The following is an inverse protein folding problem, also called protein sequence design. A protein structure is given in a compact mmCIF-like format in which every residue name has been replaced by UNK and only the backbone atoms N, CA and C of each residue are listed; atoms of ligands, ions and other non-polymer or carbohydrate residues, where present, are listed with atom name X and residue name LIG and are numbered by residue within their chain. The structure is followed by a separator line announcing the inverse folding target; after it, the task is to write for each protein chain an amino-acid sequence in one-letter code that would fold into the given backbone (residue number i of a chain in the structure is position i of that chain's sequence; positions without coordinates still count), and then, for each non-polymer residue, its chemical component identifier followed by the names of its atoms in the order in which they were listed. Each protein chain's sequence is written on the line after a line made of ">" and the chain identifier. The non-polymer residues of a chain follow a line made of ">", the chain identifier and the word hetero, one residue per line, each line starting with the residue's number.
data_IF_021809397734
#
_entry.id   IF_021809397734
#
_cell.length_a   1.000
_cell.length_b   1.000
_cell.length_c   1.000
_cell.angle_alpha   90.00
_cell.angle_beta   90.00
_cell.angle_gamma   90.00
#
_symmetry.space_group_name_H-M   'P 1'
#
loop_
_entity.id
_entity.type
_entity.pdbx_description
1 polymer ?
#
# COMPACT_ATOMS: atom_id res chain seq x y z
N UNK A 1 43.12 34.04 56.15
CA UNK A 1 41.70 34.49 55.52
C UNK A 1 41.64 35.67 54.69
N UNK A 2 41.71 35.82 53.08
CA UNK A 2 41.00 34.30 52.27
C UNK A 2 41.65 35.14 50.83
N UNK A 3 42.24 33.45 50.25
CA UNK A 3 42.42 33.31 48.80
C UNK A 3 41.43 33.64 48.33
N UNK A 4 42.00 34.65 46.89
CA UNK A 4 40.45 34.19 45.87
C UNK A 4 41.87 34.70 44.42
N UNK A 5 42.24 33.64 43.55
CA UNK A 5 42.18 32.46 42.88
C UNK A 5 41.68 33.34 41.40
N UNK A 6 42.48 33.36 40.75
CA UNK A 6 42.98 34.05 39.26
C UNK A 6 42.00 32.53 38.22
N UNK A 7 41.41 33.54 37.82
CA UNK A 7 40.77 32.57 36.62
C UNK A 7 40.82 33.08 35.33
N UNK A 8 41.18 31.59 34.65
CA UNK A 8 41.83 31.58 33.25
C UNK A 8 40.79 31.67 32.55
N UNK A 9 40.65 32.13 31.52
CA UNK A 9 39.58 32.17 30.33
C UNK A 9 39.57 31.11 29.62
N UNK A 10 38.86 29.80 29.68
CA UNK A 10 39.15 28.45 28.44
C UNK A 10 38.27 29.48 27.37
N UNK A 11 38.51 29.75 26.27
CA UNK A 11 37.64 29.78 25.13
C UNK A 11 37.48 28.50 24.59
N UNK A 12 36.23 28.25 24.96
CA UNK A 12 35.34 27.02 23.97
C UNK A 12 35.16 27.78 22.96
N UNK A 13 35.30 27.05 21.58
CA UNK A 13 35.12 27.27 20.43
C UNK A 13 34.07 26.51 19.81
N UNK A 14 33.22 27.42 19.85
CA UNK A 14 31.62 26.91 19.46
C UNK A 14 31.63 26.37 17.93
N UNK A 15 31.77 24.93 17.42
CA UNK A 15 31.93 24.69 15.88
C UNK A 15 30.50 24.86 15.82
N UNK A 16 30.00 25.50 14.74
CA UNK A 16 28.41 25.76 14.64
C UNK A 16 27.90 24.29 13.24
N UNK A 17 27.25 23.48 14.45
CA UNK A 17 26.64 22.43 13.22
C UNK A 17 26.07 23.06 12.16
N UNK A 18 26.46 21.81 11.00
CA UNK A 18 26.10 21.66 9.93
C UNK A 18 24.57 22.06 9.92
N UNK A 19 23.88 22.24 10.40
CA UNK A 19 22.67 22.70 9.83
C UNK A 19 21.80 22.99 8.76
N UNK A 20 22.70 23.72 7.90
CA UNK A 20 22.19 24.29 6.07
C UNK A 20 22.22 23.04 5.21
N UNK A 21 22.27 22.00 5.09
CA UNK A 21 21.94 21.28 4.41
C UNK A 21 20.76 20.31 4.11
N UNK A 22 19.56 20.18 5.40
CA UNK A 22 18.93 19.39 5.23
C UNK A 22 18.07 20.37 5.16
N UNK A 23 18.05 21.95 5.66
CA UNK A 23 16.32 22.67 4.86
C UNK A 23 17.01 22.85 3.78
N UNK A 24 17.70 22.22 2.83
CA UNK A 24 17.67 23.47 1.56
C UNK A 24 16.81 22.00 1.03
N UNK A 25 17.54 20.67 0.84
CA UNK A 25 16.81 19.60 0.37
C UNK A 25 15.05 19.58 0.66
N UNK A 26 14.94 20.33 1.91
CA UNK A 26 13.11 20.08 2.39
C UNK A 26 12.30 20.62 1.77
N UNK A 27 13.21 22.10 1.43
CA UNK A 27 12.37 22.93 0.85
C UNK A 27 12.24 22.87 -0.69
N UNK A 28 13.37 21.87 -2.04
CA UNK A 28 12.82 21.40 -3.12
C UNK A 28 11.98 20.32 -3.02
N UNK A 29 11.59 19.87 -2.12
CA UNK A 29 10.62 18.73 -2.42
C UNK A 29 9.53 19.48 -1.86
N UNK A 30 8.83 20.29 -0.86
CA UNK A 30 8.08 21.19 -1.08
C UNK A 30 7.38 21.74 -1.91
N UNK A 31 8.62 22.48 -2.77
CA UNK A 31 8.33 23.03 -4.00
C UNK A 31 8.08 22.28 -5.23
N UNK A 32 8.68 21.14 -5.16
CA UNK A 32 8.08 19.77 -6.45
C UNK A 32 6.57 19.70 -6.35
N UNK A 33 6.08 19.70 -4.92
CA UNK A 33 4.71 19.05 -4.77
C UNK A 33 3.83 20.37 -4.80
N UNK A 34 4.36 21.39 -4.67
CA UNK A 34 3.38 22.84 -4.72
C UNK A 34 2.99 22.57 -6.51
N UNK A 35 4.00 22.16 -7.30
CA UNK A 35 3.43 22.61 -8.65
C UNK A 35 2.87 20.73 -9.58
N UNK A 36 3.09 20.33 -8.16
CA UNK A 36 2.53 18.68 -8.57
C UNK A 36 0.95 18.71 -9.52
N UNK A 37 0.95 18.27 -10.69
CA UNK A 37 0.04 17.77 -11.65
C UNK A 37 -0.40 16.40 -11.52
N UNK A 38 -1.16 16.07 -11.16
CA UNK A 38 -1.77 14.43 -11.40
C UNK A 38 -1.81 13.94 -12.45
N UNK A 39 -1.90 13.13 -13.38
CA UNK A 39 -3.25 12.32 -14.45
C UNK A 39 -3.04 10.82 -13.76
N UNK A 40 -4.01 10.19 -13.83
CA UNK A 40 -3.67 8.94 -13.48
C UNK A 40 -3.76 7.74 -14.29
N UNK A 41 -2.26 7.41 -13.78
CA UNK A 41 -1.83 5.90 -14.83
C UNK A 41 -1.95 4.82 -13.92
N UNK A 42 -2.18 3.98 -14.91
CA UNK A 42 -2.69 2.22 -13.95
C UNK A 42 -1.18 1.69 -14.14
N UNK A 43 -0.90 0.82 -13.14
CA UNK A 43 0.36 0.79 -13.26
C UNK A 43 0.48 -0.45 -14.29
N UNK A 44 -0.33 -1.31 -14.54
CA UNK A 44 -0.11 -2.72 -15.36
C UNK A 44 0.02 -1.94 -16.98
N UNK A 45 0.02 -0.66 -16.84
CA UNK A 45 0.44 -0.03 -18.35
C UNK A 45 1.75 0.28 -18.90
N UNK A 46 2.76 0.04 -17.44
CA UNK A 46 3.98 0.61 -17.37
C UNK A 46 4.66 -0.71 -17.42
N UNK A 47 4.62 -1.87 -17.72
CA UNK A 47 5.26 -3.22 -17.58
C UNK A 47 5.76 -3.72 -18.77
N UNK A 48 6.74 -4.07 -18.78
CA UNK A 48 7.49 -4.57 -19.87
C UNK A 48 6.90 -6.16 -20.09
N UNK A 49 6.89 -6.35 -21.54
CA UNK A 49 7.00 -7.84 -21.54
C UNK A 49 7.45 -9.11 -21.31
N UNK A 50 7.31 -10.30 -20.49
CA UNK A 50 8.02 -10.90 -20.24
C UNK A 50 8.42 -12.49 -20.80
N UNK A 51 9.52 -12.57 -20.43
CA UNK A 51 10.33 -14.03 -21.44
C UNK A 51 9.53 -14.91 -20.81
N UNK A 52 8.99 -15.66 -22.62
CA UNK A 52 8.21 -16.90 -21.63
C UNK A 52 8.40 -18.25 -20.89
N UNK A 53 10.41 -18.20 -20.84
CA UNK A 53 10.72 -19.48 -20.21
C UNK A 53 11.13 -19.04 -18.41
N UNK A 54 11.27 -17.49 -18.50
CA UNK A 54 11.41 -17.03 -17.35
C UNK A 54 10.18 -16.92 -16.55
N UNK A 55 8.96 -17.11 -17.41
CA UNK A 55 7.37 -16.49 -16.89
C UNK A 55 6.94 -18.03 -16.38
N UNK A 56 7.38 -19.24 -17.04
CA UNK A 56 7.57 -20.61 -16.70
C UNK A 56 7.82 -20.98 -15.37
N UNK A 57 9.40 -20.60 -14.83
CA UNK A 57 9.90 -20.47 -13.68
C UNK A 57 9.31 -19.90 -12.68
N UNK A 58 8.81 -18.78 -12.91
CA UNK A 58 8.16 -17.64 -12.18
C UNK A 58 6.65 -18.78 -11.41
N UNK A 59 6.01 -19.09 -12.59
CA UNK A 59 4.53 -19.64 -12.20
C UNK A 59 4.66 -21.07 -11.81
N UNK A 60 6.26 -22.10 -11.57
CA UNK A 60 6.06 -22.91 -10.87
C UNK A 60 6.76 -22.62 -9.87
N UNK A 61 7.67 -21.50 -9.49
CA UNK A 61 7.85 -20.98 -8.17
C UNK A 61 6.24 -20.50 -7.37
N UNK A 62 5.41 -19.88 -7.96
CA UNK A 62 4.14 -19.43 -7.18
C UNK A 62 3.39 -20.60 -6.94
N UNK A 63 3.22 -21.64 -8.00
CA UNK A 63 2.69 -22.81 -7.56
C UNK A 63 2.93 -23.36 -6.57
N UNK A 64 4.47 -23.43 -6.26
CA UNK A 64 4.89 -23.92 -5.12
C UNK A 64 5.18 -23.56 -3.61
N UNK A 65 4.52 -22.09 -3.92
CA UNK A 65 4.28 -20.91 -2.97
C UNK A 65 2.60 -21.24 -2.53
N UNK A 66 1.75 -21.64 -2.79
CA UNK A 66 0.23 -21.77 -2.48
C UNK A 66 0.34 -23.21 -2.26
N UNK A 67 1.16 -24.00 -2.71
CA UNK A 67 0.72 -25.59 -2.08
C UNK A 67 0.63 -26.02 -0.55
N UNK A 68 -0.18 -26.85 -0.10
CA UNK A 68 -0.32 -27.18 1.17
C UNK A 68 1.09 -27.81 1.74
N UNK A 69 1.05 -27.47 2.97
CA UNK A 69 2.09 -28.45 3.33
C UNK A 69 3.38 -27.52 3.55
N UNK A 70 4.56 -28.23 4.09
CA UNK A 70 5.84 -27.59 4.05
C UNK A 70 6.24 -26.88 2.54
N UNK A 71 7.21 -25.58 2.59
CA UNK A 71 7.49 -25.57 1.80
C UNK A 71 9.78 -25.46 1.87
N UNK A 72 9.85 -25.65 0.83
CA UNK A 72 11.22 -25.61 -0.04
C UNK A 72 11.20 -24.54 -0.43
N UNK A 73 11.71 -23.24 0.61
CA UNK A 73 11.52 -21.84 -0.19
C UNK A 73 13.42 -21.64 -0.53
N UNK A 74 14.41 -23.12 -0.42
CA UNK A 74 15.56 -23.03 -1.23
C UNK A 74 15.20 -22.92 -2.75
N UNK A 75 14.40 -23.97 -3.20
CA UNK A 75 14.22 -24.63 -4.45
C UNK A 75 13.27 -23.32 -4.93
N UNK A 76 11.79 -22.69 -4.34
CA UNK A 76 11.58 -21.45 -4.73
C UNK A 76 12.07 -20.10 -5.01
N UNK A 77 13.19 -19.62 -4.32
CA UNK A 77 13.97 -18.48 -4.73
C UNK A 77 14.88 -19.09 -5.93
N UNK A 78 15.46 -20.42 -5.99
CA UNK A 78 16.56 -20.61 -7.30
C UNK A 78 15.38 -20.38 -8.27
N UNK A 79 14.23 -20.87 -8.54
CA UNK A 79 13.73 -20.91 -9.93
C UNK A 79 13.22 -19.05 -9.73
N UNK A 80 12.87 -18.46 -8.91
CA UNK A 80 13.13 -16.90 -9.09
C UNK A 80 14.08 -16.30 -9.52
N UNK A 81 15.49 -16.69 -8.72
CA UNK A 81 16.82 -16.36 -9.67
C UNK A 81 16.61 -16.26 -10.88
N UNK A 82 16.33 -17.93 -11.57
CA UNK A 82 16.73 -17.91 -12.97
C UNK A 82 15.60 -17.25 -13.52
N UNK A 83 14.36 -16.50 -13.13
CA UNK A 83 13.65 -16.07 -13.97
C UNK A 83 14.27 -14.56 -13.93
N UNK A 84 14.67 -13.67 -12.76
CA UNK A 84 15.34 -12.57 -12.33
C UNK A 84 16.92 -12.46 -13.39
N UNK A 85 17.55 -13.66 -13.73
CA UNK A 85 18.35 -13.83 -14.33
C UNK A 85 18.10 -12.83 -15.82
N UNK A 86 16.52 -13.31 -16.18
CA UNK A 86 15.66 -12.89 -17.92
C UNK A 86 14.94 -11.79 -17.44
N UNK A 87 15.00 -10.63 -16.41
CA UNK A 87 15.15 -9.59 -15.94
C UNK A 87 13.22 -9.27 -15.43
N UNK A 88 12.46 -10.85 -15.46
CA UNK A 88 11.24 -11.05 -14.91
C UNK A 88 10.74 -10.46 -13.95
N UNK A 89 10.61 -9.21 -13.21
CA UNK A 89 10.32 -8.45 -13.08
C UNK A 89 9.42 -9.00 -11.31
N UNK A 90 8.24 -9.55 -11.95
CA UNK A 90 7.47 -10.62 -10.75
C UNK A 90 8.33 -11.05 -9.99
N UNK A 91 9.05 -11.90 -10.77
CA UNK A 91 10.03 -13.05 -9.91
C UNK A 91 11.27 -12.20 -8.82
N UNK A 92 12.06 -11.06 -9.58
CA UNK A 92 12.56 -10.24 -8.20
C UNK A 92 11.76 -9.58 -7.66
N UNK A 93 10.55 -8.84 -7.66
CA UNK A 93 9.84 -8.43 -6.24
C UNK A 93 9.61 -9.05 -5.76
N UNK A 94 9.08 -11.22 -6.14
CA UNK A 94 8.82 -11.96 -5.01
C UNK A 94 10.29 -12.45 -4.09
N UNK A 95 11.31 -12.58 -5.23
CA UNK A 95 12.59 -12.62 -4.76
C UNK A 95 12.98 -11.96 -3.34
N UNK A 96 12.93 -10.86 -3.65
CA UNK A 96 13.54 -9.40 -3.18
C UNK A 96 12.66 -9.86 -1.78
N UNK A 97 11.26 -9.90 -1.71
CA UNK A 97 10.25 -9.65 -0.38
C UNK A 97 10.79 -10.80 0.38
N UNK A 98 11.09 -12.24 -0.35
CA UNK A 98 11.40 -13.41 0.70
C UNK A 98 12.51 -13.13 1.52
N UNK A 99 13.85 -12.67 0.47
CA UNK A 99 15.30 -12.52 1.35
C UNK A 99 14.93 -11.75 2.37
N UNK A 100 14.26 -10.35 1.91
CA UNK A 100 14.31 -9.60 2.66
C UNK A 100 13.51 -9.95 4.29
N UNK A 101 12.61 -10.43 4.13
CA UNK A 101 11.67 -10.91 5.53
C UNK A 101 12.19 -12.55 6.15
N UNK A 102 13.93 -12.90 5.42
CA UNK A 102 14.55 -13.97 5.59
C UNK A 102 13.51 -15.47 5.50
N UNK A 103 12.78 -15.34 4.56
CA UNK A 103 11.84 -16.51 3.99
C UNK A 103 12.89 -17.44 2.89
N UNK A 104 14.34 -17.09 2.01
CA UNK A 104 14.85 -17.12 1.85
C UNK A 104 16.61 -16.72 1.80
N UNK A 105 17.71 -17.49 1.88
CA UNK A 105 18.92 -17.04 2.36
C UNK A 105 19.10 -16.27 1.20
N UNK A 106 20.10 -14.58 1.11
CA UNK A 106 20.62 -14.41 0.27
C UNK A 106 21.84 -15.53 -0.26
N UNK A 107 22.60 -15.00 -1.85
CA UNK A 107 23.67 -15.78 -2.28
C UNK A 107 24.40 -15.69 -1.52
N UNK A 108 25.39 -16.76 -1.52
CA UNK A 108 26.69 -16.92 -1.08
C UNK A 108 27.83 -15.98 -1.22
N UNK A 109 28.00 -14.89 -0.13
CA UNK A 109 29.27 -14.38 0.20
C UNK A 109 28.60 -12.91 -0.15
N UNK A 110 26.83 -12.96 -0.22
CA UNK A 110 26.27 -12.18 0.02
C UNK A 110 25.57 -11.56 1.58
N UNK A 111 25.48 -10.32 2.05
CA UNK A 111 24.49 -9.82 2.99
C UNK A 111 23.49 -9.94 2.26
N UNK A 112 21.89 -10.15 3.36
CA UNK A 112 20.61 -10.32 3.06
C UNK A 112 20.19 -8.69 2.25
N UNK A 113 20.90 -7.30 3.17
CA UNK A 113 20.47 -6.39 2.56
C UNK A 113 21.57 -6.05 1.49
N UNK A 114 22.18 -6.45 0.36
CA UNK A 114 23.31 -6.58 -0.28
C UNK A 114 22.12 -6.82 -1.44
N UNK A 115 21.87 -8.70 -1.67
CA UNK A 115 20.97 -8.46 -2.85
C UNK A 115 19.88 -8.13 -2.41
N UNK A 116 18.73 -7.92 -1.53
CA UNK A 116 17.74 -6.84 -1.90
C UNK A 116 17.97 -5.47 -2.52
N UNK A 117 18.89 -5.24 -1.75
CA UNK A 117 19.26 -3.17 -3.00
C UNK A 117 19.61 -4.18 -4.29
N UNK A 118 20.30 -4.61 -4.62
CA UNK A 118 20.34 -5.14 -5.95
C UNK A 118 19.58 -5.20 -6.65
N UNK A 119 18.34 -6.46 -6.46
CA UNK A 119 17.49 -6.70 -6.64
C UNK A 119 16.30 -5.46 -6.73
N UNK A 120 16.13 -4.48 -6.46
CA UNK A 120 14.94 -3.28 -5.90
C UNK A 120 15.94 -2.33 -7.28
N UNK A 121 17.35 -2.23 -7.19
CA UNK A 121 17.94 -1.40 -8.25
C UNK A 121 17.97 -2.43 -9.89
N UNK A 122 18.05 -3.53 -10.08
CA UNK A 122 17.20 -3.86 -11.02
C UNK A 122 15.63 -3.87 -11.75
N UNK A 123 15.01 -3.84 -10.62
CA UNK A 123 13.49 -3.31 -10.95
C UNK A 123 13.50 -1.15 -11.72
N UNK A 124 13.90 -1.00 -11.15
CA UNK A 124 14.10 0.16 -11.24
C UNK A 124 14.99 0.40 -12.52
N UNK A 125 16.20 -0.33 -12.59
CA UNK A 125 16.94 0.09 -13.72
C UNK A 125 15.75 -0.12 -15.24
N UNK A 126 14.90 -1.30 -14.85
CA UNK A 126 13.78 -1.53 -15.89
C UNK A 126 12.44 -0.78 -15.74
N UNK A 127 12.49 0.78 -15.36
CA UNK A 127 11.31 1.22 -14.95
C UNK A 127 10.24 0.33 -14.49
N UNK A 128 10.08 -0.23 -13.26
CA UNK A 128 9.29 -1.31 -12.93
C UNK A 128 8.65 -0.29 -11.98
N UNK A 129 7.28 0.10 -11.88
CA UNK A 129 6.52 1.19 -10.95
C UNK A 129 7.03 1.17 -9.34
N UNK A 130 6.81 -0.27 -8.68
CA UNK A 130 6.79 -1.03 -7.70
C UNK A 130 8.13 -0.95 -7.25
N UNK A 131 9.18 -0.94 -8.01
CA UNK A 131 10.71 -1.30 -7.70
C UNK A 131 11.18 0.54 -7.08
N UNK A 132 10.51 1.50 -7.51
CA UNK A 132 10.66 2.95 -7.39
C UNK A 132 10.17 2.87 -5.85
N UNK A 133 8.62 2.43 -5.33
CA UNK A 133 8.21 2.65 -4.23
C UNK A 133 8.95 1.80 -3.12
N UNK A 134 9.44 0.46 -3.66
CA UNK A 134 10.33 -0.30 -2.55
C UNK A 134 11.10 0.33 -2.05
N UNK A 135 12.51 1.14 -3.00
CA UNK A 135 12.97 1.46 -2.81
C UNK A 135 12.70 2.86 -1.64
N UNK A 136 11.86 3.62 -1.57
CA UNK A 136 11.44 4.52 -0.94
C UNK A 136 10.87 3.65 0.46
N UNK A 137 10.26 2.78 0.37
CA UNK A 137 10.30 2.17 1.73
C UNK A 137 11.72 1.55 2.62
N UNK A 138 12.71 1.73 1.92
CA UNK A 138 13.91 0.91 2.05
C UNK A 138 15.08 2.13 2.58
N UNK A 139 14.68 3.39 1.77
CA UNK A 139 15.08 4.74 2.02
C UNK A 139 14.94 5.61 3.29
N UNK A 140 13.49 5.27 3.57
CA UNK A 140 12.51 5.61 4.87
C UNK A 140 12.94 5.21 6.36
N UNK A 141 13.72 3.61 6.07
CA UNK A 141 13.85 2.46 7.08
C UNK A 141 15.41 2.68 7.05
N UNK A 142 15.77 3.21 6.38
CA UNK A 142 17.42 2.70 6.25
C UNK A 142 17.83 1.01 6.20
N UNK A 143 17.02 0.62 5.37
CA UNK A 143 17.35 -1.19 5.34
C UNK A 143 18.19 -1.14 3.80
N UNK A 144 19.63 -1.80 4.33
CA UNK A 144 20.87 -1.74 3.23
C UNK A 144 21.21 -0.37 2.40
N UNK A 145 20.23 0.60 2.36
CA UNK A 145 21.23 2.07 2.32
C UNK A 145 20.91 3.01 3.53
N UNK A 146 21.67 4.00 3.00
CA UNK A 146 21.37 5.07 4.41
C UNK A 146 20.07 6.00 4.70
N UNK A 147 19.36 5.82 5.63
CA UNK A 147 18.06 6.48 5.20
C UNK A 147 18.02 7.75 5.24
N UNK A 148 17.23 7.75 4.12
CA UNK A 148 17.34 9.36 3.79
C UNK A 148 15.59 9.50 3.60
N UNK A 149 14.59 10.39 4.45
CA UNK A 149 13.44 10.52 3.72
C UNK A 149 13.23 11.75 2.60
N UNK A 150 13.97 12.27 2.38
CA UNK A 150 13.71 12.86 1.35
C UNK A 150 13.86 12.39 0.06
N UNK A 151 15.02 11.71 -0.08
CA UNK A 151 14.89 10.28 -1.29
C UNK A 151 13.80 9.69 -1.55
N UNK A 152 13.58 9.14 0.12
CA UNK A 152 12.27 7.89 0.23
C UNK A 152 11.13 8.83 -0.48
N UNK A 153 10.93 9.85 -0.36
CA UNK A 153 9.51 11.14 -1.27
C UNK A 153 9.62 11.34 -2.33
N UNK A 154 10.95 11.36 -3.02
CA UNK A 154 11.68 11.58 -4.50
C UNK A 154 10.82 9.71 -5.18
N UNK A 155 11.62 9.02 -4.37
CA UNK A 155 11.04 7.87 -4.99
C UNK A 155 9.29 7.16 -4.84
N UNK A 156 8.64 7.36 -4.13
CA UNK A 156 7.25 7.36 -3.77
C UNK A 156 6.36 8.17 -4.64
N UNK A 157 7.23 9.32 -5.01
CA UNK A 157 6.73 10.00 -6.37
C UNK A 157 6.52 10.20 -7.73
N UNK A 158 8.10 9.31 -7.97
CA UNK A 158 8.18 8.26 -9.71
C UNK A 158 7.54 7.22 -9.33
N UNK A 159 7.51 6.56 -8.09
CA UNK A 159 6.23 5.33 -8.37
C UNK A 159 5.06 5.55 -8.26
N UNK A 160 4.37 7.04 -8.30
CA UNK A 160 2.86 7.50 -8.24
C UNK A 160 2.86 8.06 -9.57
N UNK A 161 3.80 8.67 -10.00
CA UNK A 161 3.89 9.19 -11.55
C UNK A 161 3.73 7.54 -12.45
N UNK A 162 4.08 7.12 -12.29
CA UNK A 162 3.95 5.90 -13.31
C UNK A 162 3.09 4.84 -13.13
N UNK A 163 2.42 5.25 -12.31
CA UNK A 163 1.35 4.04 -11.90
C UNK A 163 1.17 3.70 -10.59
N UNK A 164 1.75 3.38 -10.33
CA UNK A 164 1.66 2.43 -8.75
C UNK A 164 1.32 3.01 -7.69
N UNK A 165 0.07 1.81 -7.32
CA UNK A 165 -0.53 2.36 -6.70
C UNK A 165 -0.38 2.54 -5.01
N UNK A 166 0.38 2.05 -4.49
CA UNK A 166 1.14 2.28 -3.03
C UNK A 166 1.88 3.67 -3.25
N UNK A 167 2.28 3.96 -4.17
CA UNK A 167 3.14 5.47 -4.87
C UNK A 167 2.30 6.44 -4.84
N UNK A 168 0.75 5.91 -5.27
CA UNK A 168 0.09 6.81 -5.70
C UNK A 168 -0.98 7.33 -4.10
N UNK A 169 -1.50 5.98 -3.10
CA UNK A 169 -0.94 6.27 -2.00
C UNK A 169 -0.38 6.95 -1.00
N UNK A 170 1.15 7.02 -0.96
CA UNK A 170 1.98 7.32 0.26
C UNK A 170 1.64 9.10 -0.89
N UNK A 171 1.47 9.17 -2.06
CA UNK A 171 1.90 10.84 -2.41
C UNK A 171 0.45 11.48 -2.04
N UNK A 172 -0.69 10.97 -1.94
CA UNK A 172 -2.29 11.49 -1.59
C UNK A 172 -1.91 11.84 -0.13
N UNK A 173 -1.39 11.00 0.57
CA UNK A 173 -1.38 11.62 2.38
C UNK A 173 -0.90 12.91 2.42
N UNK A 174 -0.14 13.35 1.67
CA UNK A 174 0.81 14.77 1.95
C UNK A 174 -0.30 15.98 1.25
N UNK A 175 -1.68 15.70 0.34
CA UNK A 175 -2.33 16.50 0.20
C UNK A 175 -3.44 16.41 0.74
N UNK A 176 -3.98 15.22 1.89
CA UNK A 176 -4.81 15.06 2.44
C UNK A 176 -5.00 15.48 4.00
N UNK A 177 -3.96 16.17 4.22
CA UNK A 177 -4.15 16.68 5.87
C UNK A 177 -4.96 17.71 6.38
N UNK A 178 -5.34 18.29 7.15
CA UNK A 178 -6.07 19.05 7.74
C UNK A 178 -5.70 20.33 7.77
N UNK A 179 -4.26 20.79 7.44
CA UNK A 179 -4.14 22.08 7.36
C UNK A 179 -4.29 22.00 5.41
N UNK A 180 -4.08 21.26 4.56
CA UNK A 180 -4.11 21.59 3.18
C UNK A 180 -5.68 21.99 2.57
N UNK A 181 -4.86 23.17 1.48
CA UNK A 181 -6.44 24.12 1.18
C UNK A 181 -7.07 23.10 0.06
N UNK A 182 -8.15 23.59 -0.13
CA UNK A 182 -9.80 22.69 -0.63
C UNK A 182 -8.71 22.10 -1.75
N UNK A 183 -7.89 22.96 -2.79
CA UNK A 183 -7.61 22.81 -4.58
C UNK A 183 -6.96 21.53 -4.18
N UNK A 184 -6.18 21.16 -3.04
CA UNK A 184 -4.72 20.52 -3.23
C UNK A 184 -5.78 19.22 -2.66
N UNK A 185 -6.88 19.15 -1.73
CA UNK A 185 -7.62 17.79 -1.11
C UNK A 185 -8.28 17.16 -2.41
N UNK A 186 -8.56 17.93 -3.24
CA UNK A 186 -8.84 17.16 -5.06
C UNK A 186 -8.00 16.57 -5.58
N UNK A 187 -6.54 17.30 -5.23
CA UNK A 187 -5.25 16.20 -6.44
C UNK A 187 -5.09 15.05 -5.25
N UNK A 188 -4.93 15.07 -3.90
CA UNK A 188 -5.53 13.90 -2.71
C UNK A 188 -6.12 12.86 -3.11
N UNK A 189 -7.20 12.87 -3.49
CA UNK A 189 -8.77 12.10 -4.08
C UNK A 189 -8.27 11.55 -5.12
N UNK A 190 -8.11 12.27 -6.21
CA UNK A 190 -7.45 11.68 -7.67
C UNK A 190 -6.66 10.80 -7.51
N UNK A 191 -5.62 10.94 -6.76
CA UNK A 191 -4.63 9.62 -6.41
C UNK A 191 -4.73 8.77 -5.86
N UNK A 192 -6.09 8.58 -4.68
CA UNK A 192 -6.21 7.82 -3.99
C UNK A 192 -7.35 6.73 -4.69
N UNK A 193 -8.13 7.73 -5.59
CA UNK A 193 -9.12 7.24 -6.57
C UNK A 193 -8.96 6.25 -7.59
N UNK A 194 -7.31 6.67 -8.22
CA UNK A 194 -6.67 6.49 -9.05
C UNK A 194 -6.35 4.62 -8.68
N UNK A 195 -5.26 4.56 -7.53
CA UNK A 195 -5.08 3.78 -6.56
C UNK A 195 -6.07 2.67 -5.74
N UNK A 196 -7.24 3.26 -5.63
CA UNK A 196 -8.44 2.48 -5.37
C UNK A 196 -9.14 1.48 -6.16
N UNK A 197 -9.08 2.22 -7.69
CA UNK A 197 -9.58 1.30 -8.80
C UNK A 197 -8.23 0.26 -9.38
N UNK A 198 -7.32 0.55 -9.11
CA UNK A 198 -6.58 -1.06 -9.41
C UNK A 198 -6.35 -1.40 -8.04
N UNK A 199 -7.14 -1.73 -7.03
CA UNK A 199 -7.33 -2.97 -6.04
C UNK A 199 -6.50 -2.32 -4.44
N UNK A 200 -6.02 -1.11 -4.58
CA UNK A 200 -5.53 -1.12 -3.18
C UNK A 200 -6.38 -0.19 -2.01
N UNK A 201 -6.60 -1.62 -1.53
CA UNK A 201 -7.63 -1.43 -0.21
C UNK A 201 -7.40 -0.56 0.45
N UNK A 202 -6.20 0.15 1.08
CA UNK A 202 -5.88 1.47 1.44
C UNK A 202 -6.17 2.62 1.52
N UNK A 203 -6.12 2.91 0.16
CA UNK A 203 -6.84 3.86 -0.69
C UNK A 203 -7.80 4.13 -0.56
N UNK A 204 -8.41 2.91 -0.92
CA UNK A 204 -10.20 2.77 -1.15
C UNK A 204 -10.42 3.24 0.59
N UNK A 205 -10.09 2.62 0.91
CA UNK A 205 -10.66 2.96 2.35
C UNK A 205 -10.09 4.38 3.02
N UNK A 206 -9.02 4.88 2.62
CA UNK A 206 -9.03 6.44 3.49
C UNK A 206 -9.45 6.91 2.69
N UNK A 207 -10.05 7.24 1.01
CA UNK A 207 -11.14 8.01 0.24
C UNK A 207 -12.24 7.75 0.63
N UNK A 208 -12.78 6.58 1.53
CA UNK A 208 -14.16 6.67 1.81
C UNK A 208 -14.23 7.11 3.33
N UNK A 209 -12.81 7.33 4.21
CA UNK A 209 -12.56 8.16 5.35
C UNK A 209 -12.82 9.30 4.75
N UNK A 210 -12.31 9.83 4.14
CA UNK A 210 -12.10 11.42 3.49
C UNK A 210 -13.58 11.87 3.12
N UNK A 211 -14.20 11.45 2.48
CA UNK A 211 -15.38 11.43 2.66
C UNK A 211 -16.41 11.68 3.19
N UNK A 212 -16.51 10.53 4.26
CA UNK A 212 -17.52 10.45 5.75
C UNK A 212 -16.96 11.06 6.47
N UNK A 213 -15.75 11.72 6.53
CA UNK A 213 -14.98 12.58 7.74
C UNK A 213 -15.79 14.36 7.61
N UNK A 214 -14.68 14.04 6.45
CA UNK A 214 -14.46 15.90 6.15
C UNK A 214 -16.11 16.41 5.20
N UNK A 215 -16.27 15.71 4.51
CA UNK A 215 -17.56 16.24 3.67
C UNK A 215 -18.83 15.66 3.91
N UNK A 216 -19.18 14.54 5.30
CA UNK A 216 -20.52 14.04 5.45
C UNK A 216 -20.92 13.71 4.43
N UNK A 217 -20.35 13.50 3.74
CA UNK A 217 -21.18 12.61 1.97
C UNK A 217 -20.90 10.54 1.93
N UNK A 218 -21.88 10.65 2.91
CA UNK A 218 -21.70 8.67 3.16
C UNK A 218 -22.15 8.06 2.16
N UNK A 219 -22.86 8.70 1.56
CA UNK A 219 -22.92 8.18 -0.09
C UNK A 219 -21.98 7.44 -1.10
N UNK A 220 -20.71 8.19 -0.41
CA UNK A 220 -19.38 8.49 -1.80
C UNK A 220 -18.71 7.29 -0.85
N UNK A 221 -19.00 7.52 0.57
CA UNK A 221 -18.08 6.75 1.47
C UNK A 221 -18.66 5.32 1.52
N UNK A 222 -19.44 5.09 1.20
CA UNK A 222 -20.09 4.10 1.21
C UNK A 222 -19.24 2.93 -0.41
N UNK A 223 -19.68 4.02 -1.38
CA UNK A 223 -18.98 3.20 -2.60
C UNK A 223 -17.62 2.95 -2.24
N UNK A 224 -16.91 3.34 -1.54
CA UNK A 224 -15.34 3.39 -1.51
C UNK A 224 -14.97 1.54 -0.75
N UNK A 225 -15.84 2.45 0.64
CA UNK A 225 -15.85 1.15 1.64
C UNK A 225 -16.25 0.02 0.65
N UNK A 226 -17.42 -0.54 -0.09
CA UNK A 226 -17.42 -1.16 -0.76
C UNK A 226 -16.84 -1.72 -1.80
N UNK A 227 -15.71 -0.43 -2.52
CA UNK A 227 -14.87 -0.85 -3.13
C UNK A 227 -13.86 -1.48 -2.81
N UNK A 228 -13.63 -1.08 -1.37
CA UNK A 228 -12.18 -1.58 -0.55
C UNK A 228 -12.78 -3.28 -0.71
N UNK A 229 -13.76 -3.32 -0.05
CA UNK A 229 -14.21 -5.05 0.05
C UNK A 229 -13.99 -5.72 -0.90
N UNK A 230 -14.65 -5.25 -2.21
CA UNK A 230 -13.90 -6.24 -3.13
C UNK A 230 -12.96 -6.42 -3.87
N UNK A 231 -11.97 -5.76 -2.88
CA UNK A 231 -10.42 -5.53 -3.04
C UNK A 231 -9.90 -7.02 -1.90
N UNK A 232 -10.24 -6.81 -1.14
CA UNK A 232 -10.47 -8.24 0.10
C UNK A 232 -9.91 -7.08 1.50
N UNK A 233 -10.93 -6.05 1.86
CA UNK A 233 -10.56 -4.91 3.09
C UNK A 233 -11.59 -5.80 4.19
N UNK A 234 -10.94 -6.67 4.87
CA UNK A 234 -11.91 -6.97 5.99
C UNK A 234 -12.34 -5.67 6.98
N UNK A 235 -11.50 -4.75 7.27
CA UNK A 235 -11.38 -3.42 8.09
C UNK A 235 -12.77 -3.08 7.50
N UNK A 236 -13.05 -2.78 6.05
CA UNK A 236 -14.21 -1.95 5.33
C UNK A 236 -15.49 -2.65 5.58
N UNK A 237 -15.29 -4.07 5.37
CA UNK A 237 -16.52 -5.08 6.06
C UNK A 237 -16.88 -4.84 7.22
N UNK A 238 -15.97 -4.86 8.32
CA UNK A 238 -16.43 -4.13 9.34
C UNK A 238 -17.01 -3.03 9.79
N UNK A 239 -16.36 -2.02 8.80
CA UNK A 239 -17.10 -0.39 9.27
C UNK A 239 -18.77 -0.37 8.40
N UNK A 240 -18.83 -1.19 7.08
CA UNK A 240 -19.85 -0.89 6.85
C UNK A 240 -20.85 -1.68 7.48
N UNK A 241 -20.80 -3.08 7.99
CA UNK A 241 -21.51 -4.04 9.44
C UNK A 241 -21.80 -2.44 10.27
N UNK A 242 -20.67 -2.10 11.23
CA UNK A 242 -21.38 -0.87 12.27
C UNK A 242 -22.09 -0.29 11.50
N UNK A 243 -21.99 0.72 10.45
CA UNK A 243 -22.66 1.23 9.76
C UNK A 243 -24.27 1.24 9.52
N UNK A 244 -24.41 0.01 9.09
CA UNK A 244 -25.67 -0.61 9.63
C UNK A 244 -26.39 -1.19 10.25
N UNK A 245 -25.83 -1.03 11.84
CA UNK A 245 -26.18 -1.86 12.72
C UNK A 245 -26.31 -0.39 13.75
N UNK A 246 -26.56 1.19 13.48
CA UNK A 246 -26.67 2.14 14.50
C UNK A 246 -27.11 3.22 13.28
N UNK A 247 -28.16 3.84 13.54
CA UNK A 247 -28.69 5.08 13.12
C UNK A 247 -28.95 6.29 14.14
N UNK A 248 -28.49 5.93 15.52
CA UNK A 248 -28.06 6.47 16.45
C UNK A 248 -26.92 7.69 15.92
N UNK A 249 -27.11 9.08 16.21
CA UNK A 249 -26.29 9.94 15.45
C UNK A 249 -25.36 10.29 16.68
N UNK A 250 -25.28 10.06 17.75
CA UNK A 250 -24.10 9.82 18.94
C UNK A 250 -23.10 9.08 18.45
N UNK A 251 -23.48 8.01 17.70
CA UNK A 251 -22.67 6.91 17.45
C UNK A 251 -21.73 7.64 16.56
N UNK A 252 -20.90 8.64 16.90
CA UNK A 252 -20.14 9.34 15.96
C UNK A 252 -19.53 8.32 14.67
N UNK A 253 -18.65 7.17 15.19
CA UNK A 253 -17.59 6.45 14.43
C UNK A 253 -18.20 5.64 13.76
N UNK A 254 -19.63 4.93 13.81
CA UNK A 254 -20.42 4.44 12.73
C UNK A 254 -21.27 4.49 11.97
N UNK A 255 -21.88 6.23 12.31
CA UNK A 255 -23.04 6.79 12.01
C UNK A 255 -22.50 7.35 10.55
N UNK A 256 -23.71 6.96 9.33
CA UNK A 256 -23.31 6.96 7.85
C UNK A 256 -25.20 7.45 7.47
N UNK A 257 -25.60 7.99 8.23
CA UNK A 257 -27.08 7.47 7.86
C UNK A 257 -28.02 6.81 7.01
N UNK A 258 -27.34 5.43 7.37
CA UNK A 258 -28.21 4.39 7.11
C UNK A 258 -29.54 4.13 8.33
N UNK A 259 -30.17 3.14 7.63
CA UNK A 259 -31.34 2.97 8.36
C UNK A 259 -30.74 0.93 9.04
N UNK A 260 -30.80 1.20 10.17
CA UNK A 260 -30.82 -0.10 10.59
C UNK A 260 -30.97 -1.48 9.51
N UNK A 261 -29.80 -2.30 9.58
CA UNK A 261 -30.50 -3.22 8.29
C UNK A 261 -29.26 -4.29 9.20
N UNK A 262 -30.51 -5.30 9.30
CA UNK A 262 -30.04 -6.51 10.41
C UNK A 262 -29.41 -7.49 9.36
N UNK A 263 -29.53 -7.59 7.90
CA UNK A 263 -29.19 -8.64 7.40
C UNK A 263 -28.35 -8.07 6.67
N UNK A 264 -27.96 -6.64 5.96
CA UNK A 264 -26.58 -6.39 5.86
C UNK A 264 -25.57 -6.54 6.56
N UNK A 265 -26.11 -5.99 8.02
CA UNK A 265 -25.47 -6.54 9.11
C UNK A 265 -24.60 -7.86 8.65
N UNK A 266 -25.19 -9.22 8.59
CA UNK A 266 -25.08 -10.33 9.09
C UNK A 266 -24.31 -10.66 7.77
N UNK A 267 -24.61 -9.96 6.65
CA UNK A 267 -24.08 -10.03 5.20
C UNK A 267 -22.52 -9.73 5.24
N UNK A 268 -22.16 -8.75 5.53
CA UNK A 268 -20.92 -7.88 5.83
C UNK A 268 -20.37 -8.67 6.91
N UNK A 269 -21.01 -9.09 7.96
CA UNK A 269 -19.74 -9.69 9.25
C UNK A 269 -19.42 -10.92 8.42
N UNK A 270 -19.98 -11.99 7.25
CA UNK A 270 -19.92 -13.05 6.51
C UNK A 270 -18.74 -12.97 5.97
N UNK A 271 -18.69 -11.43 5.24
CA UNK A 271 -17.36 -11.39 4.36
C UNK A 271 -16.35 -10.69 4.99
N UNK A 272 -16.67 -10.19 6.24
CA UNK A 272 -15.52 -9.38 6.94
C UNK A 272 -14.61 -11.19 7.85
N UNK A 273 -15.47 -11.57 8.11
CA UNK A 273 -15.08 -13.21 8.17
C UNK A 273 -14.47 -13.61 7.60
N UNK A 274 -14.70 -14.12 6.74
CA UNK A 274 -14.08 -14.51 5.13
C UNK A 274 -12.57 -13.77 4.64
N UNK A 275 -12.53 -12.69 4.82
CA UNK A 275 -11.60 -11.79 4.49
C UNK A 275 -10.55 -11.88 5.59
N UNK A 276 -11.01 -12.06 6.39
CA UNK A 276 -9.80 -12.15 8.04
C UNK A 276 -9.51 -13.77 7.88
N UNK A 277 -10.12 -14.67 7.57
CA UNK A 277 -9.25 -16.38 7.76
C UNK A 277 -8.63 -16.55 6.27
N UNK A 278 -9.32 -15.83 4.91
CA UNK A 278 -8.41 -15.50 3.90
C UNK A 278 -7.74 -14.73 3.20
N UNK A 279 -6.84 -14.04 3.66
CA UNK A 279 -6.33 -12.62 3.04
C UNK A 279 -6.28 -12.55 1.65
N UNK A 280 -6.22 -13.97 0.77
CA UNK A 280 -6.65 -13.86 -0.67
C UNK A 280 -8.03 -14.10 -1.34
N UNK A 281 -9.10 -14.13 -0.24
CA UNK A 281 -10.18 -13.85 -0.91
C UNK A 281 -10.62 -11.87 -1.57
N UNK A 282 -11.55 -12.45 -2.28
CA UNK A 282 -11.84 -11.14 -3.08
C UNK A 282 -13.14 -11.52 -3.09
N UNK A 283 -14.10 -9.94 -3.47
CA UNK A 283 -15.29 -10.37 -3.53
C UNK A 283 -15.73 -9.09 -4.37
N UNK A 284 -15.02 -9.71 -5.99
CA UNK A 284 -15.81 -8.92 -7.48
C UNK A 284 -17.27 -8.88 -7.95
N UNK A 285 -17.87 -9.52 -7.07
CA UNK A 285 -19.22 -9.85 -7.43
C UNK A 285 -20.32 -8.97 -6.14
N UNK A 286 -19.18 -8.20 -5.27
CA UNK A 286 -20.00 -8.03 -3.66
C UNK A 286 -21.74 -7.58 -4.07
N UNK A 287 -22.09 -6.55 -5.07
CA UNK A 287 -22.69 -6.31 -5.90
C UNK A 287 -23.93 -7.13 -5.42
N UNK A 288 -23.52 -8.64 -5.90
CA UNK A 288 -24.91 -9.29 -5.68
C UNK A 288 -25.69 -9.64 -4.42
N UNK A 289 -24.41 -9.44 -3.71
CA UNK A 289 -24.80 -10.38 -2.48
C UNK A 289 -24.87 -9.17 -1.40
N UNK A 290 -24.65 -8.49 -0.98
CA UNK A 290 -24.71 -6.88 -0.33
C UNK A 290 -24.69 -5.43 -1.43
N UNK A 291 -25.98 -5.49 -2.06
CA UNK A 291 -25.48 -3.85 -3.09
C UNK A 291 -26.30 -3.05 -2.36
N UNK A 292 -25.08 -1.63 -2.26
CA UNK A 292 -25.71 -0.48 -1.56
C UNK A 292 -26.89 -0.28 -1.89
N UNK A 293 -27.51 0.87 -0.33
CA UNK A 293 -29.04 1.51 -0.55
C UNK A 293 -28.85 2.56 -1.69
N UNK A 294 -30.07 3.04 -2.51
CA UNK A 294 -31.13 2.45 -2.41
C UNK A 294 -31.38 1.07 -2.29
N UNK A 295 -30.91 0.22 -3.10
CA UNK A 295 -30.74 -0.91 -3.91
C UNK A 295 -31.80 -2.13 -2.55
N UNK A 296 -32.76 -2.71 -2.65
CA UNK A 296 -33.32 -3.84 -2.05
C UNK A 296 -32.33 -5.12 -2.06
N UNK A 297 -32.28 -5.95 -0.87
CA UNK A 297 -31.12 -7.63 -0.70
C UNK A 297 -32.27 -7.91 -1.43
N UNK A 298 -30.86 -8.92 -2.52
CA UNK A 298 -31.32 -9.95 -3.41
C UNK A 298 -31.60 -11.30 -2.45
N UNK A 299 -32.31 -11.98 -2.90
CA UNK A 299 -32.20 -13.12 -2.75
C UNK A 299 -30.75 -13.74 -2.82
N UNK A 300 -30.06 -14.76 -1.40
CA UNK A 300 -28.66 -15.41 -1.17
C UNK A 300 -28.69 -16.39 -0.52
N UNK A 301 -28.14 -17.57 -1.47
CA UNK A 301 -27.77 -18.74 -0.44
C UNK A 301 -27.04 -18.99 0.84
N UNK A 302 -26.37 -17.73 1.02
CA UNK A 302 -25.21 -17.79 2.22
C UNK A 302 -23.64 -18.00 1.43
N UNK A 303 -23.43 -17.93 0.50
CA UNK A 303 -22.49 -18.91 -0.37
C UNK A 303 -21.53 -18.28 -0.78
N UNK A 304 -20.62 -17.69 -1.30
CA UNK A 304 -19.69 -17.14 -2.05
C UNK A 304 -19.31 -17.83 -3.23
N UNK A 305 -19.13 -17.02 -4.25
CA UNK A 305 -19.51 -17.47 -5.89
C UNK A 305 -18.11 -18.03 -6.09
N UNK A 306 -16.61 -17.32 -5.31
CA UNK A 306 -16.00 -17.77 -6.03
C UNK A 306 -15.12 -18.98 -5.32
N UNK A 307 -16.28 -19.33 -4.01
CA UNK A 307 -15.86 -20.95 -3.48
C UNK A 307 -16.78 -21.62 -4.05
N UNK A 308 -17.61 -21.69 -4.75
CA UNK A 308 -18.09 -22.47 -6.21
C UNK A 308 -17.43 -22.99 -7.10
N UNK A 309 -16.34 -21.82 -7.69
CA UNK A 309 -15.35 -22.47 -8.47
C UNK A 309 -14.26 -23.30 -8.11
N UNK A 310 -14.09 -23.18 -6.47
CA UNK A 310 -13.12 -24.26 -5.71
C UNK A 310 -13.28 -25.15 -5.47
N UNK A 311 -14.43 -25.63 -5.81
CA UNK A 311 -15.34 -26.98 -5.23
C UNK A 311 -15.54 -27.86 -6.28
N UNK A 312 -15.39 -27.09 -7.56
CA UNK A 312 -15.53 -27.83 -8.97
C UNK A 312 -14.17 -28.34 -9.67
N UNK A 313 -13.26 -28.57 -9.05
CA UNK A 313 -11.45 -28.67 -10.22
C UNK A 313 -11.17 -29.13 -8.87
#
# INVERSE_FOLDING_TARGET
>A
MEFKKILLSLMVIFFPLLAGCEQKEVNKMNDTLKNFQFTCVQEKDSFPPLDPEADAWFKEARRLEIKKGPKDFGHIATLYRQAAEKKHYKAIGNLQNMIATGQAEPMIGKKRSEEVIDLVEQLIQMDIPFGYYIMGTYLQRGFGVKQDSDAAMRYFLKAAIMGNPEGQLAISEQFLNARTPLYRLDLGRKLLDCAAKQGNTDAAYSLAMNYEVRDKNYSQALKYYQLAIRYGSDQSAYKLSESFNTSDPKNEIYYMEQHVDPERVRRYKLIEKELSLNPRAKFPDIDKIVPLPPAELPEWDGTFEYKKQAEGQ
#
